data_IF_370458730901
#
_entry.id   IF_370458730901
#
_cell.length_a   1.000
_cell.length_b   1.000
_cell.length_c   1.000
_cell.angle_alpha   90.00
_cell.angle_beta   90.00
_cell.angle_gamma   90.00
#
_symmetry.space_group_name_H-M   'P 1'
#
loop_
_entity.id
_entity.type
_entity.pdbx_description
1 polymer ?
#
# COMPACT_ATOMS: atom_id res chain seq x y z
N UNK A 1 32.74 24.83 48.59
CA UNK A 1 31.22 24.15 48.27
C UNK A 1 30.76 25.21 47.46
N UNK A 2 30.79 24.67 45.94
CA UNK A 2 28.98 25.05 45.41
C UNK A 2 28.99 24.40 44.15
N UNK A 3 28.34 23.27 43.97
CA UNK A 3 28.18 22.15 43.23
C UNK A 3 27.13 22.42 41.85
N UNK A 4 28.05 23.08 40.96
CA UNK A 4 26.90 23.53 39.91
C UNK A 4 26.53 22.14 38.86
N UNK A 5 25.98 21.23 39.66
CA UNK A 5 24.64 20.58 38.83
C UNK A 5 24.74 20.49 37.74
N UNK A 6 24.78 18.94 37.59
CA UNK A 6 24.75 17.64 36.59
C UNK A 6 23.54 18.06 36.00
N UNK A 7 23.48 17.54 34.45
CA UNK A 7 23.08 16.68 33.85
C UNK A 7 21.66 16.73 33.86
N UNK A 8 20.38 16.39 32.95
CA UNK A 8 19.40 16.03 31.87
C UNK A 8 18.33 16.25 31.19
N UNK A 9 18.66 17.04 29.91
CA UNK A 9 17.38 16.88 28.69
C UNK A 9 17.09 15.92 29.05
N UNK A 10 15.72 15.42 29.38
CA UNK A 10 15.57 14.42 29.34
C UNK A 10 14.39 14.51 27.79
N UNK A 11 14.55 13.81 26.61
CA UNK A 11 14.40 13.51 25.80
C UNK A 11 12.74 12.92 25.92
N UNK A 12 11.48 13.93 25.87
CA UNK A 12 10.59 12.92 26.09
C UNK A 12 10.05 11.78 24.81
N UNK A 13 10.45 10.98 24.84
CA UNK A 13 10.43 10.07 23.54
C UNK A 13 8.90 10.06 23.52
N UNK A 14 8.13 10.44 22.34
CA UNK A 14 6.74 10.39 22.35
C UNK A 14 6.44 8.72 21.70
N UNK A 15 5.96 7.84 22.92
CA UNK A 15 6.10 6.85 23.10
C UNK A 15 4.54 6.20 21.71
N UNK A 16 4.57 6.83 20.83
CA UNK A 16 3.11 6.78 19.81
C UNK A 16 3.82 6.48 18.16
N UNK A 17 4.90 5.47 17.98
CA UNK A 17 4.90 5.02 16.95
C UNK A 17 4.85 3.85 16.63
N UNK A 18 4.20 2.95 18.27
CA UNK A 18 4.18 1.52 17.68
C UNK A 18 2.31 1.45 17.75
N UNK A 19 1.08 2.13 18.18
CA UNK A 19 0.13 1.66 18.11
C UNK A 19 -0.28 1.95 16.44
N UNK A 20 0.09 3.19 15.60
CA UNK A 20 0.25 3.37 14.57
C UNK A 20 0.36 2.12 13.59
N UNK A 21 1.94 1.47 13.76
CA UNK A 21 2.59 0.33 13.46
C UNK A 21 1.43 -0.83 13.30
N UNK A 22 0.78 -0.97 14.42
CA UNK A 22 -0.28 -2.12 14.49
C UNK A 22 -1.42 -1.84 13.59
N UNK A 23 -2.11 -0.87 13.49
CA UNK A 23 -3.12 -0.40 12.92
C UNK A 23 -3.07 -0.29 11.42
N UNK A 24 -1.77 -0.41 11.06
CA UNK A 24 -1.52 0.12 9.89
C UNK A 24 -0.49 -1.50 9.09
N UNK A 25 -0.21 -2.26 9.96
CA UNK A 25 -0.16 -3.31 9.60
C UNK A 25 -1.15 -4.20 9.32
N UNK A 26 -2.55 -4.01 10.16
CA UNK A 26 -3.45 -4.76 10.01
C UNK A 26 -4.52 -4.24 8.83
N UNK A 27 -4.37 -3.33 8.64
CA UNK A 27 -5.23 -2.79 7.60
C UNK A 27 -4.51 -3.29 5.94
N UNK A 28 -3.13 -3.33 6.30
CA UNK A 28 -2.50 -3.68 5.39
C UNK A 28 -2.70 -5.12 4.91
N UNK A 29 -2.74 -5.95 5.44
CA UNK A 29 -3.16 -7.20 6.24
C UNK A 29 -4.52 -7.43 5.18
N UNK A 30 -5.52 -6.82 5.63
CA UNK A 30 -6.88 -6.74 4.93
C UNK A 30 -7.39 -6.39 3.39
N UNK A 31 -6.26 -5.45 3.27
CA UNK A 31 -5.82 -4.69 1.99
C UNK A 31 -5.74 -6.28 0.96
N UNK A 32 -4.49 -6.07 1.19
CA UNK A 32 -3.79 -7.67 0.98
C UNK A 32 -4.68 -8.64 0.56
N UNK A 33 -5.23 -9.17 1.19
CA UNK A 33 -6.43 -10.22 1.38
C UNK A 33 -7.51 -9.64 0.37
N UNK A 34 -7.82 -8.18 0.13
CA UNK A 34 -9.10 -8.38 -0.92
C UNK A 34 -8.60 -7.88 -1.89
N UNK A 35 -7.57 -7.48 -2.01
CA UNK A 35 -6.62 -7.22 -3.79
C UNK A 35 -6.74 -8.97 -4.11
N UNK A 36 -6.82 -9.86 -3.25
CA UNK A 36 -6.25 -11.20 -3.88
C UNK A 36 -8.37 -11.53 -4.31
N UNK A 37 -9.04 -11.47 -3.09
CA UNK A 37 -9.92 -11.84 -3.72
C UNK A 37 -10.81 -10.92 -4.92
N UNK A 38 -10.25 -9.84 -5.53
CA UNK A 38 -10.70 -9.28 -6.45
C UNK A 38 -9.77 -10.02 -7.64
N UNK A 39 -8.46 -10.56 -7.78
CA UNK A 39 -7.60 -10.95 -8.77
C UNK A 39 -8.61 -12.57 -8.89
N UNK A 40 -9.02 -13.24 -7.35
CA UNK A 40 -9.63 -14.27 -7.79
C UNK A 40 -10.99 -14.79 -8.61
N UNK A 41 -11.82 -13.54 -8.31
CA UNK A 41 -12.73 -13.08 -8.89
C UNK A 41 -12.45 -12.82 -10.39
N UNK A 42 -11.90 -11.92 -10.84
CA UNK A 42 -11.69 -11.50 -12.05
C UNK A 42 -11.10 -13.07 -12.91
N UNK A 43 -10.59 -13.50 -12.48
CA UNK A 43 -9.96 -15.39 -12.63
C UNK A 43 -11.24 -16.17 -13.24
N UNK A 44 -12.18 -16.04 -12.35
CA UNK A 44 -12.95 -17.09 -12.06
C UNK A 44 -14.33 -16.20 -13.26
N UNK A 45 -14.37 -15.12 -13.55
CA UNK A 45 -15.06 -13.92 -14.56
C UNK A 45 -14.75 -15.07 -15.41
N UNK A 46 -13.36 -14.31 -16.06
CA UNK A 46 -12.75 -14.61 -17.29
C UNK A 46 -13.13 -16.10 -17.77
N UNK A 47 -12.60 -17.35 -17.02
CA UNK A 47 -12.69 -18.22 -17.45
C UNK A 47 -14.60 -18.57 -17.61
N UNK A 48 -15.48 -18.13 -17.02
CA UNK A 48 -17.13 -18.46 -17.44
C UNK A 48 -17.17 -17.48 -19.02
N UNK A 49 -16.62 -16.21 -19.54
CA UNK A 49 -16.52 -15.92 -20.17
C UNK A 49 -15.77 -16.49 -21.97
N UNK A 50 -14.94 -17.29 -21.08
CA UNK A 50 -14.06 -17.70 -22.46
C UNK A 50 -15.62 -19.04 -22.68
N UNK A 51 -15.87 -19.59 -21.45
CA UNK A 51 -16.71 -20.77 -21.90
C UNK A 51 -17.95 -20.10 -22.99
N UNK A 52 -18.03 -18.82 -22.34
CA UNK A 52 -19.26 -18.18 -22.91
C UNK A 52 -19.17 -18.57 -24.85
N UNK A 53 -17.81 -18.03 -24.66
CA UNK A 53 -17.61 -17.77 -26.49
C UNK A 53 -17.35 -19.31 -26.90
N UNK A 54 -17.00 -20.12 -26.02
CA UNK A 54 -17.09 -21.44 -26.91
C UNK A 54 -18.49 -22.02 -26.95
N UNK A 55 -19.21 -22.10 -26.45
CA UNK A 55 -20.57 -22.54 -26.49
C UNK A 55 -21.31 -21.61 -28.56
N UNK A 56 -21.28 -22.77 -29.19
CA UNK A 56 -22.16 -22.62 -30.40
C UNK A 56 -23.07 -22.64 -30.62
N UNK A 57 -24.13 -23.08 -29.45
CA UNK A 57 -25.22 -23.36 -29.90
C UNK A 57 -26.01 -21.59 -29.36
N UNK A 58 -25.46 -21.15 -28.10
CA UNK A 58 -26.04 -19.71 -28.32
C UNK A 58 -25.20 -18.51 -29.41
N UNK A 59 -26.81 -17.37 -29.51
CA UNK A 59 -27.00 -16.70 -30.39
C UNK A 59 -25.81 -15.68 -29.97
N UNK A 60 -25.17 -14.36 -30.62
CA UNK A 60 -24.49 -13.21 -30.88
C UNK A 60 -25.40 -12.52 -29.44
N UNK A 61 -26.41 -12.53 -29.69
CA UNK A 61 -27.80 -11.73 -28.61
C UNK A 61 -27.69 -12.16 -27.24
N UNK A 62 -27.86 -13.19 -27.12
CA UNK A 62 -27.55 -14.52 -25.64
C UNK A 62 -26.54 -14.30 -25.54
N UNK A 63 -25.62 -14.65 -26.15
CA UNK A 63 -24.37 -13.75 -25.71
C UNK A 63 -23.67 -12.57 -24.87
N UNK A 64 -24.42 -11.42 -25.38
CA UNK A 64 -24.56 -10.01 -25.04
C UNK A 64 -25.07 -10.30 -23.69
N UNK A 65 -26.26 -10.44 -23.93
CA UNK A 65 -27.27 -10.84 -22.77
C UNK A 65 -26.44 -11.07 -21.31
N UNK A 66 -26.03 -12.82 -21.55
CA UNK A 66 -25.60 -13.03 -20.68
C UNK A 66 -24.06 -12.80 -19.90
N UNK A 67 -23.06 -11.93 -20.90
CA UNK A 67 -21.80 -11.09 -20.58
C UNK A 67 -22.25 -10.18 -20.12
N UNK A 68 -23.81 -9.55 -19.73
CA UNK A 68 -24.27 -8.43 -19.10
C UNK A 68 -24.31 -8.86 -17.68
N UNK A 69 -25.20 -9.97 -17.88
CA UNK A 69 -25.70 -10.54 -16.32
C UNK A 69 -24.11 -10.78 -15.61
N UNK A 70 -23.51 -11.56 -15.96
CA UNK A 70 -21.67 -12.38 -15.69
C UNK A 70 -21.21 -10.76 -15.07
N UNK A 71 -21.39 -9.65 -15.59
CA UNK A 71 -21.10 -8.41 -15.44
C UNK A 71 -21.32 -7.58 -14.27
N UNK A 72 -22.84 -8.06 -14.19
CA UNK A 72 -23.29 -7.45 -12.96
C UNK A 72 -23.41 -8.27 -11.96
N UNK A 73 -23.37 -9.15 -12.11
CA UNK A 73 -23.60 -10.34 -10.61
C UNK A 73 -21.97 -10.25 -9.98
N UNK A 74 -20.51 -9.83 -11.45
CA UNK A 74 -19.26 -9.53 -10.74
C UNK A 74 -19.65 -8.40 -9.78
N UNK A 75 -20.51 -7.24 -10.19
CA UNK A 75 -20.18 -6.53 -9.83
C UNK A 75 -21.04 -5.96 -8.67
N UNK A 76 -21.75 -6.90 -8.15
CA UNK A 76 -22.55 -7.35 -6.68
C UNK A 76 -21.96 -8.23 -6.20
N UNK A 77 -20.88 -8.75 -6.38
CA UNK A 77 -19.93 -9.38 -5.43
C UNK A 77 -18.38 -8.89 -4.90
N UNK A 78 -18.09 -7.72 -6.06
CA UNK A 78 -17.24 -7.13 -5.67
C UNK A 78 -17.83 -5.62 -5.74
N UNK A 79 -18.39 -5.40 -4.44
CA UNK A 79 -18.93 -3.77 -4.19
C UNK A 79 -18.13 -2.61 -4.90
N UNK A 80 -18.32 -2.01 -6.15
CA UNK A 80 -17.77 -1.52 -7.09
C UNK A 80 -17.02 -0.09 -6.25
N UNK A 81 -17.51 0.58 -5.03
CA UNK A 81 -16.54 0.90 -4.27
C UNK A 81 -15.78 0.33 -3.57
N UNK A 82 -15.86 -0.68 -2.67
CA UNK A 82 -13.92 -1.20 -2.41
C UNK A 82 -13.11 -1.15 -3.16
N UNK A 83 -13.38 -1.70 -4.42
CA UNK A 83 -12.52 -1.66 -5.92
C UNK A 83 -11.86 -0.03 -6.06
N UNK A 84 -12.90 0.68 -6.49
CA UNK A 84 -12.24 2.49 -5.98
C UNK A 84 -11.46 3.16 -5.44
N UNK A 85 -11.80 2.30 -3.81
CA UNK A 85 -11.62 2.87 -2.93
C UNK A 85 -10.23 2.17 -2.35
N UNK A 86 -9.80 0.78 -3.03
CA UNK A 86 -8.45 0.03 -2.91
C UNK A 86 -7.36 0.81 -4.35
N UNK A 87 -7.87 1.00 -5.00
CA UNK A 87 -7.03 1.62 -6.01
C UNK A 87 -6.47 2.85 -5.57
N UNK A 88 -8.00 3.77 -5.16
CA UNK A 88 -7.19 4.97 -5.09
C UNK A 88 -6.23 4.99 -3.57
N UNK A 89 -6.59 4.61 -2.19
CA UNK A 89 -5.69 4.17 -1.47
C UNK A 89 -4.64 3.60 -1.85
N UNK A 90 -4.39 2.98 -2.65
CA UNK A 90 -3.23 2.02 -3.33
C UNK A 90 -1.97 3.70 -3.66
N UNK A 91 -2.61 4.49 -4.85
CA UNK A 91 -2.00 5.37 -5.09
C UNK A 91 -2.11 6.29 -4.71
N UNK A 92 -2.49 6.72 -3.26
CA UNK A 92 -2.35 8.01 -2.20
C UNK A 92 -0.99 7.18 -0.90
N UNK A 93 -1.14 5.84 -1.02
CA UNK A 93 0.16 5.83 0.02
C UNK A 93 1.40 5.59 -1.10
N UNK A 94 1.08 5.08 -2.27
CA UNK A 94 2.47 5.31 -2.66
C UNK A 94 2.72 7.41 -3.24
N UNK A 95 1.51 8.02 -3.30
CA UNK A 95 2.19 9.25 -3.22
C UNK A 95 2.62 9.77 -1.89
N UNK A 96 2.39 9.59 -0.66
CA UNK A 96 2.97 10.07 0.73
C UNK A 96 3.70 8.85 1.10
N UNK A 97 4.05 7.69 0.63
CA UNK A 97 5.62 6.87 0.87
C UNK A 97 6.76 7.08 0.23
N UNK A 98 6.54 7.57 -0.94
CA UNK A 98 8.01 7.55 -2.02
C UNK A 98 8.38 9.18 -1.39
N UNK A 99 7.77 10.43 -1.28
CA UNK A 99 8.80 11.28 -0.57
C UNK A 99 9.60 11.33 0.67
N UNK A 100 8.85 10.59 1.37
CA UNK A 100 9.23 10.11 2.97
C UNK A 100 10.57 9.37 2.55
N UNK A 101 10.56 8.45 2.15
CA UNK A 101 12.01 7.65 1.94
C UNK A 101 13.25 8.47 0.84
N UNK A 102 12.49 9.26 -0.40
CA UNK A 102 13.68 9.91 -0.43
C UNK A 102 14.22 11.07 0.42
N UNK A 103 13.26 11.88 1.02
CA UNK A 103 14.26 12.70 2.23
C UNK A 103 14.70 11.56 3.04
N UNK A 104 14.06 10.76 3.52
CA UNK A 104 15.33 9.88 4.40
C UNK A 104 16.50 9.49 4.02
N UNK A 105 16.32 9.02 2.81
CA UNK A 105 17.58 8.39 1.98
C UNK A 105 18.50 9.96 1.99
N UNK A 106 18.37 10.83 1.13
CA UNK A 106 19.16 12.08 1.34
C UNK A 106 19.75 12.44 2.52
N UNK A 107 19.01 12.34 3.55
CA UNK A 107 19.41 12.76 5.11
C UNK A 107 20.19 11.84 5.58
N UNK A 108 20.48 10.43 5.21
CA UNK A 108 21.51 9.46 5.72
C UNK A 108 22.62 10.01 4.82
N UNK A 109 22.66 10.25 3.23
CA UNK A 109 23.70 10.87 2.40
C UNK A 109 24.26 11.75 3.03
N UNK A 110 23.88 12.96 3.64
CA UNK A 110 24.50 14.49 3.89
C UNK A 110 24.91 13.60 5.17
N UNK A 111 24.61 12.84 6.02
CA UNK A 111 24.93 12.25 7.35
C UNK A 111 26.18 11.95 7.01
N UNK A 112 26.45 10.86 6.05
CA UNK A 112 27.30 10.14 5.70
C UNK A 112 28.52 11.34 5.17
N UNK A 113 28.42 11.98 4.55
CA UNK A 113 29.56 12.86 3.67
C UNK A 113 29.93 14.03 5.18
N UNK A 114 29.07 14.54 5.96
CA UNK A 114 29.64 15.05 7.25
C UNK A 114 30.30 14.50 7.73
N UNK A 115 29.87 12.55 8.51
CA UNK A 115 30.89 12.16 9.34
C UNK A 115 32.44 12.18 8.53
N UNK A 116 32.51 11.70 7.38
CA UNK A 116 33.68 11.48 6.24
C UNK A 116 34.37 13.45 6.76
N UNK A 117 33.84 13.66 6.82
CA UNK A 117 34.42 15.08 6.55
C UNK A 117 35.36 15.75 7.80
N UNK A 118 34.06 15.14 9.01
CA UNK A 118 34.88 15.37 10.34
C UNK A 118 36.01 14.30 10.64
N UNK A 119 35.81 13.23 9.86
CA UNK A 119 36.64 12.03 9.98
C UNK A 119 38.41 12.33 9.43
N UNK A 120 37.98 13.18 7.78
CA UNK A 120 39.28 13.40 7.44
C UNK A 120 40.07 14.52 8.47
N UNK A 121 39.39 16.13 8.93
CA UNK A 121 39.68 16.49 10.02
C UNK A 121 40.49 16.48 11.16
N UNK A 122 39.65 15.17 11.54
CA UNK A 122 40.59 15.08 13.24
C UNK A 122 42.16 13.44 12.68
N UNK A 123 42.24 14.04 11.46
CA UNK A 123 43.15 12.91 11.23
C UNK A 123 43.95 13.61 10.28
N UNK A 124 43.85 15.10 10.12
CA UNK A 124 45.44 15.82 10.23
C UNK A 124 45.62 16.59 11.51
#
# INVERSE_FOLDING_TARGET
MDEKRRSKVSEVETDEPVAFSLQEKEKKIGHGEKMQAIIDADEVLHARVAELYKDKTLTNDDRVQRLADLINARSEEVELADLINARSEEVALNELIQPIKQAQSQKRKRNRTRAQRISEMKAL
#
